data_IF_557497959125
#
_entry.id   IF_557497959125
#
_cell.length_a   1.000
_cell.length_b   1.000
_cell.length_c   1.000
_cell.angle_alpha   90.00
_cell.angle_beta   90.00
_cell.angle_gamma   90.00
#
_symmetry.space_group_name_H-M   'P 1'
#
loop_
_entity.id
_entity.type
_entity.pdbx_description
1 polymer ?
#
# COMPACT_ATOMS: atom_id res chain seq x y z
N UNK A 1 48.88 41.66 -16.82
CA UNK A 1 47.33 41.39 -16.12
C UNK A 1 47.45 39.89 -16.89
N UNK A 2 47.18 39.21 -15.57
CA UNK A 2 47.07 38.16 -15.59
C UNK A 2 45.27 37.46 -15.14
N UNK A 3 44.76 36.99 -15.86
CA UNK A 3 43.64 36.46 -15.77
C UNK A 3 43.60 35.01 -15.23
N UNK A 4 42.90 34.98 -13.94
CA UNK A 4 42.97 33.72 -13.31
C UNK A 4 41.43 33.05 -13.49
N UNK A 5 41.92 32.09 -14.53
CA UNK A 5 40.82 31.12 -14.88
C UNK A 5 40.02 30.43 -13.35
N UNK A 6 38.90 30.18 -12.92
CA UNK A 6 38.36 29.66 -11.86
C UNK A 6 37.67 28.47 -12.67
N UNK A 7 38.34 26.93 -12.08
CA UNK A 7 37.64 26.27 -13.25
C UNK A 7 36.44 25.96 -11.75
N UNK A 8 35.42 26.32 -12.25
CA UNK A 8 34.14 25.22 -11.34
C UNK A 8 34.19 23.71 -11.54
N UNK A 9 34.84 23.12 -10.50
CA UNK A 9 34.68 21.66 -10.08
C UNK A 9 33.00 21.49 -9.63
N UNK A 10 32.49 21.41 -10.34
CA UNK A 10 30.82 20.32 -9.57
C UNK A 10 31.43 19.43 -9.26
N UNK A 11 31.03 19.32 -8.24
CA UNK A 11 30.90 18.54 -6.82
C UNK A 11 29.45 17.27 -7.62
N UNK A 12 29.47 16.33 -8.41
CA UNK A 12 28.47 15.65 -8.05
C UNK A 12 28.64 14.36 -7.18
N UNK A 13 27.61 14.51 -6.22
CA UNK A 13 27.49 14.43 -4.97
C UNK A 13 26.34 12.57 -5.57
N UNK A 14 26.81 11.82 -5.86
CA UNK A 14 26.00 10.91 -6.40
C UNK A 14 25.25 10.09 -5.36
N UNK A 15 24.23 10.25 -4.86
CA UNK A 15 23.23 9.39 -3.89
C UNK A 15 23.68 8.39 -4.23
N UNK A 16 24.51 7.18 -3.08
CA UNK A 16 24.38 6.09 -2.99
C UNK A 16 23.09 5.52 -2.79
N UNK A 17 22.63 4.64 -3.67
CA UNK A 17 20.92 3.93 -3.65
C UNK A 17 21.88 2.45 -3.12
N UNK A 18 21.63 2.54 -1.61
CA UNK A 18 21.99 1.03 -1.11
C UNK A 18 20.59 -0.06 -1.07
N UNK A 19 20.59 -1.10 -2.38
CA UNK A 19 19.79 -2.13 -2.28
C UNK A 19 20.75 -3.31 -1.35
N UNK A 20 19.86 -3.58 -0.48
CA UNK A 20 20.10 -4.59 0.37
C UNK A 20 19.03 -5.93 0.01
N UNK A 21 19.25 -7.13 -0.76
CA UNK A 21 18.53 -8.04 -0.60
C UNK A 21 18.03 -8.71 1.09
N UNK A 22 17.13 -8.10 1.32
CA UNK A 22 16.26 -8.55 2.74
C UNK A 22 16.62 -10.41 2.42
N UNK A 23 17.69 -11.55 2.68
CA UNK A 23 17.42 -12.74 1.88
C UNK A 23 16.18 -13.48 3.29
N UNK A 24 15.81 -13.03 4.59
CA UNK A 24 15.60 -13.57 5.53
C UNK A 24 13.81 -13.33 5.94
N UNK A 25 13.11 -12.44 4.26
CA UNK A 25 11.85 -12.25 4.84
C UNK A 25 11.33 -12.72 3.02
N UNK A 26 10.32 -14.12 3.94
CA UNK A 26 9.87 -15.07 2.82
C UNK A 26 9.94 -15.47 1.29
N UNK A 27 11.30 -16.39 1.02
CA UNK A 27 11.12 -17.29 -0.40
C UNK A 27 9.76 -18.22 0.29
N UNK A 28 8.77 -17.90 -0.17
CA UNK A 28 7.62 -18.65 -0.34
C UNK A 28 7.12 -18.94 -1.57
N UNK A 29 7.09 -20.44 -1.36
CA UNK A 29 6.80 -21.00 -2.67
C UNK A 29 5.48 -21.45 -2.95
N UNK A 30 4.91 -21.33 -3.29
CA UNK A 30 3.98 -21.24 -3.55
C UNK A 30 3.33 -21.86 -5.08
N UNK A 31 3.76 -23.09 -5.03
CA UNK A 31 3.35 -24.29 -6.25
C UNK A 31 4.57 -23.13 -7.31
N UNK A 32 2.94 -22.95 -8.04
CA UNK A 32 3.27 -21.93 -9.42
C UNK A 32 4.42 -21.11 -9.53
N UNK A 33 4.78 -20.21 -8.23
CA UNK A 33 5.07 -18.58 -7.77
C UNK A 33 6.37 -19.19 -6.84
N UNK A 34 7.58 -18.75 -7.50
CA UNK A 34 8.50 -18.49 -6.04
C UNK A 34 8.52 -16.93 -5.79
N UNK A 35 8.06 -16.06 -4.68
CA UNK A 35 8.52 -15.45 -4.69
C UNK A 35 9.78 -14.40 -4.15
N UNK A 36 10.38 -13.71 -4.30
CA UNK A 36 11.14 -12.86 -3.14
C UNK A 36 11.17 -11.55 -2.89
N UNK A 37 11.82 -10.42 -1.94
CA UNK A 37 11.92 -9.14 -2.07
C UNK A 37 12.67 -8.66 -1.90
N UNK A 38 13.24 -7.31 -2.65
CA UNK A 38 13.53 -6.24 -2.77
C UNK A 38 13.19 -5.12 -1.23
N UNK A 39 14.94 -4.68 -0.67
CA UNK A 39 14.36 -3.69 0.34
C UNK A 39 15.24 -2.31 -0.31
N UNK A 40 14.91 -1.41 0.09
CA UNK A 40 15.58 -0.17 -0.37
C UNK A 40 15.32 0.77 0.72
N UNK A 41 16.40 1.12 1.04
CA UNK A 41 16.27 2.52 2.13
C UNK A 41 17.05 3.72 1.15
N UNK A 42 16.77 4.93 1.48
CA UNK A 42 17.03 6.13 0.88
C UNK A 42 16.71 7.05 1.69
N UNK A 43 17.93 8.00 1.80
CA UNK A 43 17.78 9.26 2.93
C UNK A 43 18.07 10.76 1.99
N UNK A 44 17.14 11.50 2.13
CA UNK A 44 17.68 12.80 1.12
C UNK A 44 17.09 13.81 1.38
N UNK A 45 18.84 14.88 1.75
CA UNK A 45 18.68 16.06 2.79
C UNK A 45 18.32 17.31 2.36
N UNK A 46 17.45 18.20 2.33
CA UNK A 46 17.47 19.60 1.50
C UNK A 46 18.61 20.14 1.22
N UNK A 47 18.74 20.43 -0.13
CA UNK A 47 20.42 20.61 -0.58
C UNK A 47 21.25 20.17 -0.55
N UNK A 48 20.98 19.12 -0.38
CA UNK A 48 21.72 17.92 -0.27
C UNK A 48 23.14 17.82 0.81
N UNK A 49 22.44 19.22 2.04
CA UNK A 49 23.59 19.26 2.81
C UNK A 49 23.18 18.50 4.80
N UNK A 50 23.69 17.17 4.72
CA UNK A 50 23.26 16.55 6.01
C UNK A 50 23.10 17.00 6.94
N UNK A 51 23.50 18.39 7.34
CA UNK A 51 22.99 19.01 8.83
C UNK A 51 21.04 20.13 8.37
N UNK A 52 20.88 19.37 7.31
CA UNK A 52 19.68 19.85 6.65
C UNK A 52 18.27 18.48 6.98
N UNK A 53 17.17 18.78 7.50
CA UNK A 53 15.94 18.30 7.34
C UNK A 53 16.37 17.17 6.13
N UNK A 54 15.74 16.03 6.38
CA UNK A 54 15.46 14.91 5.10
C UNK A 54 14.30 14.23 5.21
N UNK A 55 13.93 13.50 4.16
CA UNK A 55 13.00 12.70 3.71
C UNK A 55 13.64 11.41 3.74
N UNK A 56 13.40 10.06 4.47
CA UNK A 56 13.55 9.03 4.30
C UNK A 56 12.42 7.76 3.54
N UNK A 57 12.93 7.06 2.85
CA UNK A 57 12.58 6.18 2.09
C UNK A 57 12.49 4.67 2.24
N UNK A 58 11.26 3.99 3.06
CA UNK A 58 11.97 2.75 2.81
C UNK A 58 10.91 1.84 2.34
N UNK A 59 11.14 0.79 1.61
CA UNK A 59 10.52 0.43 0.52
C UNK A 59 10.71 -1.38 1.26
N UNK A 60 9.92 -1.93 1.08
CA UNK A 60 10.22 -4.01 1.18
C UNK A 60 8.77 -4.07 0.63
N UNK A 61 9.46 -4.59 -0.93
CA UNK A 61 8.32 -4.91 -2.20
C UNK A 61 9.23 -6.25 -2.17
N UNK A 62 7.39 -7.31 -2.21
CA UNK A 62 7.13 -8.67 -2.69
C UNK A 62 7.49 -8.82 -4.07
N UNK A 63 8.14 -9.24 -5.02
CA UNK A 63 7.86 -9.18 -6.19
C UNK A 63 8.25 -11.36 -6.63
N UNK A 64 7.36 -11.37 -7.95
CA UNK A 64 7.38 -12.43 -8.49
C UNK A 64 9.01 -13.52 -9.43
N UNK A 65 9.84 -13.80 -8.30
CA UNK A 65 11.35 -14.10 -8.95
C UNK A 65 11.47 -15.42 -9.95
N UNK A 66 10.34 -16.17 -10.05
CA UNK A 66 10.02 -16.85 -10.97
C UNK A 66 8.67 -17.60 -11.22
N UNK A 67 7.97 -18.21 -12.29
CA UNK A 67 6.58 -18.55 -12.32
C UNK A 67 7.25 -20.06 -13.38
N UNK A 68 6.26 -20.45 -13.20
CA UNK A 68 5.95 -21.56 -14.42
C UNK A 68 5.69 -21.06 -15.62
N UNK A 69 5.03 -20.36 -15.69
CA UNK A 69 5.25 -19.35 -17.34
C UNK A 69 6.00 -17.76 -16.92
N UNK A 70 6.88 -17.68 -17.58
CA UNK A 70 7.44 -16.83 -17.53
C UNK A 70 6.36 -14.99 -18.16
N UNK A 71 5.55 -15.51 -18.92
CA UNK A 71 4.43 -14.39 -19.09
C UNK A 71 3.67 -13.61 -17.86
N UNK A 72 3.47 -15.00 -16.65
CA UNK A 72 2.81 -14.84 -15.64
C UNK A 72 3.94 -14.13 -14.76
N UNK A 73 4.86 -14.44 -14.88
CA UNK A 73 6.06 -13.19 -14.20
C UNK A 73 5.58 -11.85 -14.13
N UNK A 74 5.84 -11.72 -15.99
CA UNK A 74 6.14 -10.02 -15.94
C UNK A 74 4.78 -9.36 -16.22
N UNK A 75 3.64 -10.34 -16.05
CA UNK A 75 2.62 -9.55 -15.76
C UNK A 75 2.02 -8.95 -14.57
N UNK A 76 2.26 -9.98 -13.45
CA UNK A 76 1.79 -10.32 -12.11
C UNK A 76 3.00 -8.95 -11.42
N UNK A 77 4.53 -8.82 -11.97
CA UNK A 77 5.58 -8.07 -11.46
C UNK A 77 4.99 -6.66 -12.18
N UNK A 78 4.30 -6.44 -12.98
CA UNK A 78 3.78 -5.16 -13.77
C UNK A 78 2.64 -4.90 -12.98
N UNK A 79 1.78 -5.74 -12.61
CA UNK A 79 0.31 -5.17 -11.66
C UNK A 79 0.69 -4.91 -10.44
N UNK A 80 1.76 -5.50 -10.09
CA UNK A 80 2.44 -5.25 -8.28
C UNK A 80 3.56 -3.76 -8.28
N UNK A 81 3.58 -3.44 -9.17
CA UNK A 81 4.17 -1.95 -9.76
C UNK A 81 3.19 -1.20 -9.98
N UNK A 82 2.50 -1.04 -11.02
CA UNK A 82 1.23 0.01 -11.09
C UNK A 82 0.49 -0.15 -9.56
N UNK A 83 0.37 -0.90 -8.89
CA UNK A 83 -0.75 -1.05 -7.87
C UNK A 83 -0.13 0.12 -6.58
N UNK A 84 1.01 -1.12 -6.15
CA UNK A 84 2.04 -0.18 -5.09
C UNK A 84 2.06 1.28 -5.53
N UNK A 85 3.41 1.39 -6.83
CA UNK A 85 3.95 2.43 -7.22
C UNK A 85 3.75 3.39 -8.09
N UNK A 86 1.76 3.16 -8.58
CA UNK A 86 1.60 4.01 -9.51
C UNK A 86 1.70 3.82 -11.28
N UNK A 87 0.72 3.76 -11.91
CA UNK A 87 0.96 3.43 -13.59
C UNK A 87 2.32 3.74 -14.02
N UNK A 88 2.91 4.84 -14.00
CA UNK A 88 4.41 5.10 -14.36
C UNK A 88 5.35 4.44 -14.01
N UNK A 89 5.10 3.64 -13.16
CA UNK A 89 6.41 2.68 -12.65
C UNK A 89 6.13 0.83 -13.09
N UNK A 90 5.09 1.14 -13.92
CA UNK A 90 4.72 -0.86 -14.25
C UNK A 90 5.89 -0.61 -15.04
N UNK A 91 7.37 -1.21 -15.10
CA UNK A 91 8.02 -1.93 -15.43
C UNK A 91 8.18 -3.55 -15.52
N UNK A 92 8.65 -4.27 -16.11
CA UNK A 92 8.69 -5.19 -15.87
C UNK A 92 10.28 -5.65 -14.51
N UNK A 93 10.97 -4.86 -14.79
CA UNK A 93 12.37 -5.29 -13.83
C UNK A 93 11.92 -4.31 -12.05
N UNK A 94 11.74 -4.87 -11.69
CA UNK A 94 11.17 -4.52 -9.81
C UNK A 94 12.12 -3.48 -9.82
N UNK A 95 13.75 -3.80 -9.57
CA UNK A 95 14.75 -2.91 -9.11
C UNK A 95 14.73 -1.76 -9.66
N UNK A 96 14.52 -1.69 -11.26
CA UNK A 96 15.01 -0.63 -11.63
C UNK A 96 13.25 0.67 -11.80
N UNK A 97 12.14 0.07 -11.44
CA UNK A 97 11.29 0.30 -10.87
C UNK A 97 11.21 1.42 -9.59
N UNK A 98 12.00 0.55 -8.61
CA UNK A 98 11.77 1.06 -7.41
C UNK A 98 13.21 2.13 -6.95
N UNK A 99 13.98 1.90 -7.94
CA UNK A 99 14.97 3.01 -8.44
C UNK A 99 14.47 4.13 -8.96
N UNK A 100 13.77 4.31 -9.90
CA UNK A 100 12.76 5.29 -10.24
C UNK A 100 12.59 6.28 -9.15
N UNK A 101 11.24 5.28 -8.62
CA UNK A 101 10.22 5.60 -7.75
C UNK A 101 11.25 6.27 -6.40
N UNK A 102 12.20 5.89 -6.15
CA UNK A 102 13.07 6.56 -4.71
C UNK A 102 13.64 7.60 -5.72
N UNK A 103 14.30 8.25 -6.61
CA UNK A 103 14.79 9.40 -7.34
C UNK A 103 13.12 10.12 -7.25
N UNK A 104 12.44 10.12 -7.82
CA UNK A 104 10.76 10.93 -8.39
C UNK A 104 10.89 11.30 -6.66
N UNK A 105 10.56 10.50 -5.40
CA UNK A 105 10.05 10.97 -4.24
C UNK A 105 11.35 11.87 -4.05
N UNK A 106 12.68 11.43 -4.01
CA UNK A 106 13.59 12.72 -3.68
C UNK A 106 13.58 13.88 -4.10
N UNK A 107 13.55 13.72 -5.53
CA UNK A 107 13.03 15.01 -6.51
C UNK A 107 11.95 16.04 -5.91
N UNK A 108 10.98 15.54 -5.98
CA UNK A 108 9.72 15.79 -5.35
C UNK A 108 9.59 16.59 -3.74
N UNK A 109 10.37 16.01 -3.20
CA UNK A 109 10.76 15.91 -1.55
C UNK A 109 11.35 17.71 -2.05
N UNK A 110 12.35 17.65 -2.12
CA UNK A 110 13.30 19.09 -2.72
C UNK A 110 12.39 20.38 -3.17
N UNK A 111 12.10 19.75 -4.35
CA UNK A 111 11.14 20.51 -5.00
C UNK A 111 9.63 21.08 -4.35
N UNK A 112 9.35 20.69 -3.61
CA UNK A 112 8.52 21.17 -2.76
C UNK A 112 8.65 22.21 -1.59
N UNK A 113 9.63 21.34 -0.83
CA UNK A 113 10.19 22.08 0.31
C UNK A 113 11.37 23.01 0.70
N UNK A 114 12.26 23.05 -0.47
CA UNK A 114 13.30 23.94 -0.62
C UNK A 114 13.60 25.17 -0.27
N UNK A 115 11.57 25.79 -1.29
CA UNK A 115 11.56 27.15 -1.39
C UNK A 115 11.69 27.42 -0.43
N UNK A 116 9.95 27.20 0.13
CA UNK A 116 9.53 27.51 1.51
C UNK A 116 10.57 27.31 2.63
N UNK A 117 11.61 26.44 2.49
CA UNK A 117 12.79 26.36 3.89
C UNK A 117 13.29 27.41 4.21
N UNK A 118 13.47 27.65 2.53
CA UNK A 118 14.26 29.29 2.45
C UNK A 118 14.01 30.54 3.48
N UNK A 119 12.34 30.68 2.81
CA UNK A 119 11.49 32.00 3.19
C UNK A 119 11.32 31.41 5.13
N UNK A 120 11.36 30.63 5.47
CA UNK A 120 11.41 30.32 6.82
C UNK A 120 12.14 30.15 7.81
N UNK A 121 13.33 29.92 7.14
CA UNK A 121 14.37 29.25 7.82
C UNK A 121 15.16 30.34 9.22
N UNK A 122 13.88 31.33 9.59
CA UNK A 122 14.29 32.35 10.89
C UNK A 122 13.39 31.47 12.22
N UNK A 123 12.82 30.82 12.17
CA UNK A 123 11.62 30.13 12.82
C UNK A 123 12.50 29.27 13.68
N UNK A 124 12.50 29.27 14.80
CA UNK A 124 13.08 28.32 16.24
C UNK A 124 12.56 26.56 15.78
N UNK A 125 11.58 26.00 15.27
CA UNK A 125 11.10 25.25 14.81
C UNK A 125 10.78 24.31 13.55
N UNK A 126 11.93 25.29 12.08
CA UNK A 126 11.44 24.59 10.91
C UNK A 126 11.75 22.85 10.94
N UNK A 127 12.40 22.75 11.95
CA UNK A 127 13.02 20.50 11.24
C UNK A 127 12.02 20.19 11.31
N UNK A 128 11.14 19.65 12.25
CA UNK A 128 10.13 18.53 12.03
C UNK A 128 8.98 18.54 11.30
N UNK A 129 8.73 19.93 10.77
CA UNK A 129 8.02 19.89 9.96
C UNK A 129 8.49 19.60 8.22
N UNK A 130 9.82 19.75 8.32
CA UNK A 130 10.68 19.78 6.96
C UNK A 130 11.07 17.97 6.68
N UNK A 131 10.85 17.15 7.99
CA UNK A 131 11.31 15.83 8.11
C UNK A 131 9.86 14.59 7.41
N UNK A 132 10.11 14.33 6.26
CA UNK A 132 9.51 13.53 5.94
C UNK A 132 9.69 11.66 6.06
N UNK A 133 8.71 11.12 6.06
CA UNK A 133 8.96 9.46 5.71
C UNK A 133 8.41 8.71 5.20
N UNK A 134 8.55 7.83 4.28
CA UNK A 134 7.30 7.08 3.39
C UNK A 134 8.15 5.65 3.90
N UNK A 135 6.94 4.59 4.01
CA UNK A 135 7.24 3.04 4.43
C UNK A 135 6.28 2.62 3.24
N UNK A 136 6.79 1.72 2.67
CA UNK A 136 5.99 0.91 1.79
C UNK A 136 6.40 -0.46 1.89
N UNK A 137 5.28 -1.34 2.40
CA UNK A 137 5.82 -2.90 2.08
C UNK A 137 4.33 -3.15 1.22
N UNK A 138 5.58 -4.35 0.99
CA UNK A 138 4.05 -5.49 0.33
C UNK A 138 4.25 -7.24 0.34
N UNK A 139 3.74 -7.82 0.13
CA UNK A 139 3.57 -9.09 0.42
C UNK A 139 2.42 -9.95 -0.66
N UNK A 140 2.30 -11.64 -0.53
CA UNK A 140 1.08 -12.44 -1.04
C UNK A 140 0.56 -12.56 0.77
N UNK A 141 -0.45 -12.60 0.88
CA UNK A 141 -1.14 -12.44 1.86
C UNK A 141 -1.73 -13.61 1.73
N UNK A 142 -2.66 -14.11 0.38
CA UNK A 142 -2.73 -15.07 0.56
C UNK A 142 -3.21 -16.05 -1.39
N UNK A 143 -2.78 -17.16 -0.82
CA UNK A 143 -2.59 -17.82 -2.29
C UNK A 143 -3.04 -19.57 -2.22
N UNK A 144 -4.12 -19.24 -3.34
CA UNK A 144 -4.35 -21.30 -3.52
C UNK A 144 -5.42 -20.87 -4.61
N UNK A 145 -4.39 -22.12 -5.64
CA UNK A 145 -5.38 -22.43 -6.72
C UNK A 145 -5.25 -21.37 -7.52
N UNK A 146 -6.02 -20.33 -8.17
CA UNK A 146 -6.06 -19.90 -9.52
C UNK A 146 -6.42 -18.01 -8.39
N UNK A 147 -6.64 -18.29 -6.90
CA UNK A 147 -6.93 -17.00 -6.23
C UNK A 147 -5.52 -16.45 -5.74
N UNK A 148 -4.68 -14.96 -6.05
CA UNK A 148 -3.74 -14.56 -4.75
C UNK A 148 -4.74 -13.31 -4.63
N UNK A 149 -4.02 -13.29 -3.35
CA UNK A 149 -4.70 -11.72 -2.55
C UNK A 149 -3.11 -11.10 -2.76
N UNK A 150 -2.92 -9.86 -2.96
CA UNK A 150 -1.65 -9.08 -2.88
C UNK A 150 -1.85 -8.06 -2.15
N UNK A 151 -1.48 -7.96 -0.91
CA UNK A 151 -1.17 -6.93 0.15
C UNK A 151 -0.51 -5.43 0.23
N UNK A 152 -0.89 -4.22 0.08
CA UNK A 152 0.37 -3.60 0.47
C UNK A 152 -0.04 -2.36 1.61
N UNK A 153 0.84 -1.92 1.77
CA UNK A 153 0.66 -0.88 2.69
C UNK A 153 1.84 0.28 2.63
N UNK A 154 1.14 1.22 2.76
CA UNK A 154 1.67 2.61 2.90
C UNK A 154 1.67 3.45 4.29
N UNK A 155 2.74 4.05 4.87
CA UNK A 155 2.81 4.78 6.14
C UNK A 155 3.62 6.10 5.82
N UNK A 156 3.14 7.17 5.69
CA UNK A 156 4.15 8.25 6.02
C UNK A 156 3.76 9.58 6.64
N UNK A 157 4.39 10.38 6.87
CA UNK A 157 4.66 11.50 7.24
C UNK A 157 5.18 12.80 6.15
N UNK A 158 4.09 13.19 6.03
CA UNK A 158 4.43 14.92 5.18
C UNK A 158 4.47 15.95 6.00
N UNK A 159 4.96 15.95 7.11
CA UNK A 159 4.22 17.54 8.29
C UNK A 159 3.12 16.88 8.95
N UNK A 160 2.82 18.08 9.97
CA UNK A 160 1.67 17.85 10.72
C UNK A 160 2.09 17.10 12.13
N UNK A 161 0.17 16.61 12.64
CA UNK A 161 0.85 16.59 13.56
C UNK A 161 1.02 15.05 14.16
N UNK A 162 0.87 14.15 13.13
CA UNK A 162 0.68 12.87 12.68
C UNK A 162 0.99 12.40 11.63
N UNK A 163 1.53 11.10 11.24
CA UNK A 163 1.67 10.48 10.24
C UNK A 163 0.48 9.68 9.76
N UNK A 164 0.20 9.38 8.68
CA UNK A 164 -0.96 8.68 8.08
C UNK A 164 -0.35 7.12 7.49
N UNK A 165 -1.22 5.87 7.62
CA UNK A 165 -1.12 4.71 7.16
C UNK A 165 -2.36 4.00 6.60
N UNK A 166 -2.08 3.30 5.47
CA UNK A 166 -3.20 2.74 4.80
C UNK A 166 -2.73 0.91 4.47
N UNK A 167 -3.71 0.42 4.46
CA UNK A 167 -3.60 -0.90 3.82
C UNK A 167 -4.40 -1.33 2.77
N UNK A 168 -4.24 -1.87 1.58
CA UNK A 168 -4.32 -2.16 0.48
C UNK A 168 -4.56 -3.61 0.12
N UNK A 169 -5.45 -3.77 -0.53
CA UNK A 169 -5.24 -5.13 -1.17
C UNK A 169 -5.92 -5.51 -2.73
N UNK A 170 -5.25 -6.01 -3.78
CA UNK A 170 -5.45 -6.73 -5.26
C UNK A 170 -5.56 -7.94 -4.84
N UNK A 171 -7.04 -8.37 -4.80
CA UNK A 171 -7.59 -9.46 -4.98
C UNK A 171 -7.29 -9.96 -6.40
N UNK A 172 -6.63 -10.97 -7.25
CA UNK A 172 -6.86 -11.89 -8.20
C UNK A 172 -7.15 -12.73 -8.84
N UNK A 173 -7.77 -12.95 -9.75
CA UNK A 173 -8.06 -14.23 -10.57
C UNK A 173 -6.70 -14.70 -11.11
N UNK A 174 -5.79 -15.62 -11.12
CA UNK A 174 -4.64 -16.00 -12.45
C UNK A 174 -5.10 -16.45 -13.31
N UNK A 175 -5.95 -17.17 -13.35
CA UNK A 175 -7.23 -17.65 -14.91
C UNK A 175 -6.81 -17.06 -15.89
N UNK A 176 -7.61 -15.90 -15.31
CA UNK A 176 -7.64 -14.76 -16.84
C UNK A 176 -6.84 -13.85 -16.91
N UNK A 177 -5.90 -13.36 -15.53
CA UNK A 177 -4.98 -12.59 -14.72
C UNK A 177 -5.56 -10.72 -14.59
N UNK A 178 -7.31 -10.92 -14.04
CA UNK A 178 -7.76 -9.86 -13.61
C UNK A 178 -8.17 -9.55 -12.37
N UNK A 179 -8.10 -8.48 -11.75
CA UNK A 179 -8.17 -7.90 -10.52
C UNK A 179 -9.70 -8.53 -10.57
N UNK A 180 -10.61 -8.94 -8.59
CA UNK A 180 -11.28 -9.67 -8.52
C UNK A 180 -11.97 -8.40 -8.02
N UNK A 181 -13.27 -7.73 -8.33
CA UNK A 181 -13.92 -6.57 -7.29
C UNK A 181 -14.94 -6.83 -7.37
N UNK A 182 -15.83 -6.51 -6.18
CA UNK A 182 -17.34 -7.05 -5.50
C UNK A 182 -17.98 -7.43 -6.61
N UNK A 183 -18.41 -6.82 -7.46
CA UNK A 183 -18.97 -7.12 -8.58
C UNK A 183 -18.99 -8.18 -9.58
N UNK A 184 -17.72 -8.69 -9.38
CA UNK A 184 -17.25 -10.34 -9.85
C UNK A 184 -17.77 -11.07 -8.93
N UNK A 185 -17.89 -10.85 -7.90
CA UNK A 185 -18.60 -11.88 -6.38
C UNK A 185 -20.06 -11.77 -6.49
N UNK A 186 -20.61 -10.62 -6.32
CA UNK A 186 -21.68 -10.67 -5.67
C UNK A 186 -22.92 -9.88 -6.98
N UNK A 187 -24.32 -10.01 -6.77
CA UNK A 187 -24.93 -9.90 -7.44
C UNK A 187 -25.02 -8.36 -7.28
N UNK A 188 -25.61 -7.63 -8.54
CA UNK A 188 -25.54 -6.13 -8.31
C UNK A 188 -26.81 -5.54 -7.67
N UNK A 189 -27.98 -6.39 -6.69
CA UNK A 189 -28.69 -6.02 -5.87
C UNK A 189 -27.93 -6.47 -4.55
N UNK A 190 -26.93 -7.00 -4.59
CA UNK A 190 -26.36 -7.74 -2.51
C UNK A 190 -26.21 -6.75 -2.16
N UNK A 191 -25.68 -5.08 -2.43
CA UNK A 191 -24.98 -4.09 -1.48
C UNK A 191 -25.88 -3.60 -0.23
N UNK A 192 -26.85 -3.99 -0.52
CA UNK A 192 -28.52 -3.25 0.87
C UNK A 192 -27.86 -4.65 1.99
N UNK A 193 -28.01 -6.11 1.58
CA UNK A 193 -27.79 -7.24 2.05
C UNK A 193 -26.16 -7.15 2.67
N UNK A 194 -25.59 -6.89 1.68
CA UNK A 194 -24.02 -7.04 2.58
C UNK A 194 -23.89 -5.87 3.38
N UNK A 195 -24.56 -4.70 2.99
CA UNK A 195 -24.35 -3.51 4.71
C UNK A 195 -25.11 -3.90 5.90
N UNK A 196 -26.18 -5.11 5.98
CA UNK A 196 -26.79 -4.98 6.96
C UNK A 196 -25.85 -6.56 7.72
N UNK A 197 -25.38 -6.80 6.74
CA UNK A 197 -24.42 -8.35 7.03
C UNK A 197 -23.14 -7.72 7.94
N UNK A 198 -22.43 -6.78 7.66
CA UNK A 198 -21.65 -5.93 7.95
C UNK A 198 -22.14 -5.29 9.40
N UNK A 199 -23.01 -4.86 9.48
CA UNK A 199 -23.12 -4.20 10.40
C UNK A 199 -23.45 -4.95 11.53
N UNK A 200 -24.67 -6.32 11.50
CA UNK A 200 -24.63 -7.53 12.20
C UNK A 200 -23.44 -8.06 12.75
N UNK A 201 -22.00 -8.25 11.71
CA UNK A 201 -21.03 -8.84 12.21
C UNK A 201 -20.21 -7.45 12.92
N UNK A 202 -20.30 -6.66 12.27
CA UNK A 202 -19.50 -5.50 13.96
C UNK A 202 -20.09 -5.48 14.54
N UNK A 203 -21.18 -5.26 15.23
CA UNK A 203 -22.32 -5.39 16.17
C UNK A 203 -22.02 -6.87 17.16
N UNK A 204 -21.63 -7.76 16.64
CA UNK A 204 -21.05 -9.27 17.40
C UNK A 204 -19.88 -8.89 17.43
N UNK A 205 -18.89 -8.65 17.10
CA UNK A 205 -17.40 -8.81 16.92
C UNK A 205 -17.47 -7.64 18.59
N UNK A 206 -18.06 -6.49 18.66
CA UNK A 206 -18.23 -5.47 19.86
C UNK A 206 -18.84 -5.55 20.70
N UNK A 207 -19.85 -6.96 20.90
CA UNK A 207 -20.73 -7.65 21.61
C UNK A 207 -22.08 -6.23 22.07
N UNK A 208 -22.32 -5.49 21.14
CA UNK A 208 -23.26 -4.76 21.43
C UNK A 208 -24.68 -5.01 20.46
N UNK A 209 -25.44 -4.61 21.21
CA UNK A 209 -27.09 -5.26 20.56
C UNK A 209 -27.27 -4.01 19.24
N UNK A 210 -27.17 -2.75 19.58
CA UNK A 210 -27.36 -1.53 18.63
C UNK A 210 -26.43 -1.46 17.41
N UNK A 211 -27.26 -0.61 16.75
CA UNK A 211 -26.11 0.14 15.72
C UNK A 211 -25.69 1.82 16.51
N UNK A 212 -26.90 1.90 17.59
CA UNK A 212 -27.06 3.47 18.37
C UNK A 212 -25.16 3.22 19.32
N UNK A 213 -25.29 1.79 19.59
CA UNK A 213 -23.96 1.46 20.46
C UNK A 213 -23.20 1.41 19.81
N UNK A 214 -23.04 1.04 18.82
CA UNK A 214 -21.60 1.30 17.58
C UNK A 214 -21.03 2.75 17.69
N UNK A 215 -22.06 3.50 17.05
CA UNK A 215 -21.76 4.91 17.37
C UNK A 215 -21.35 5.86 18.22
N UNK A 216 -22.31 5.17 19.57
CA UNK A 216 -21.90 5.55 20.59
C UNK A 216 -20.02 5.11 20.97
N UNK A 217 -19.67 4.16 20.76
CA UNK A 217 -18.41 3.90 21.00
C UNK A 217 -17.51 4.14 19.66
N UNK A 218 -17.96 4.75 18.97
CA UNK A 218 -17.15 6.23 17.26
C UNK A 218 -17.27 5.17 16.82
N UNK A 219 -17.99 4.11 16.10
CA UNK A 219 -17.98 3.44 14.69
C UNK A 219 -18.52 4.82 14.09
N UNK A 220 -18.41 4.14 12.93
CA UNK A 220 -18.86 5.22 11.67
C UNK A 220 -19.23 7.17 11.88
N UNK A 221 -18.51 7.10 13.07
CA UNK A 221 -17.99 8.77 13.12
C UNK A 221 -17.76 9.60 11.79
N UNK A 222 -17.13 8.64 11.33
CA UNK A 222 -16.23 9.32 10.07
C UNK A 222 -16.55 9.46 8.74
N UNK A 223 -17.21 7.99 8.85
CA UNK A 223 -17.99 7.96 7.36
C UNK A 223 -19.08 6.98 7.67
N UNK A 224 -19.77 6.36 6.21
CA UNK A 224 -20.95 5.14 6.66
C UNK A 224 -20.11 3.94 6.22
N UNK A 225 -20.97 2.94 7.07
CA UNK A 225 -20.04 1.41 7.12
C UNK A 225 -21.16 0.80 5.98
N UNK A 226 -20.74 1.32 4.54
CA UNK A 226 -21.16 0.02 3.27
C UNK A 226 -19.75 -1.05 3.05
N UNK A 227 -19.82 -1.75 1.84
CA UNK A 227 -18.86 -2.44 1.02
C UNK A 227 -17.94 -1.33 0.37
N UNK A 228 -17.07 -1.90 0.89
CA UNK A 228 -16.11 -0.99 0.54
C UNK A 228 -15.03 -2.54 -0.99
N UNK A 229 -14.54 -1.68 -1.73
CA UNK A 229 -13.65 -2.61 -3.15
C UNK A 229 -12.10 -2.83 -2.17
N UNK A 230 -12.15 -2.06 -0.94
CA UNK A 230 -10.46 -2.61 -0.11
C UNK A 230 -10.90 -3.44 0.57
N UNK A 231 -11.12 -5.13 0.39
CA UNK A 231 -11.32 -6.30 1.02
C UNK A 231 -10.14 -7.42 0.50
N UNK A 232 -10.26 -8.29 1.10
CA UNK A 232 -9.06 -9.76 0.55
C UNK A 232 -9.84 -10.98 0.64
N UNK A 233 -9.91 -11.73 -0.07
CA UNK A 233 -10.34 -13.01 0.08
C UNK A 233 -9.46 -14.31 0.54
N UNK A 234 -10.52 -15.42 1.19
CA UNK A 234 -9.66 -16.13 2.07
C UNK A 234 -10.46 -17.62 1.98
N UNK A 235 -9.74 -18.31 2.57
CA UNK A 235 -10.63 -19.55 2.04
C UNK A 235 -11.71 -19.90 3.43
N UNK A 236 -11.95 -18.83 4.31
CA UNK A 236 -13.04 -18.73 5.57
C UNK A 236 -14.05 -17.90 4.87
N UNK A 237 -13.77 -16.90 4.06
CA UNK A 237 -14.68 -15.87 3.64
C UNK A 237 -14.35 -14.73 2.98
N UNK A 238 -15.05 -13.60 2.72
CA UNK A 238 -14.16 -12.37 2.57
C UNK A 238 -14.03 -11.37 3.71
N UNK A 239 -12.96 -10.20 3.83
CA UNK A 239 -12.56 -9.76 4.83
C UNK A 239 -12.93 -8.17 4.46
N UNK A 240 -13.78 -7.33 4.66
CA UNK A 240 -13.35 -5.61 4.26
C UNK A 240 -12.83 -5.16 4.75
N UNK A 241 -11.45 -4.46 5.05
CA UNK A 241 -10.99 -3.55 5.64
C UNK A 241 -11.43 -2.16 5.18
N UNK A 242 -11.43 -1.30 6.58
CA UNK A 242 -11.74 0.03 6.20
C UNK A 242 -9.89 0.51 7.07
N UNK A 243 -9.78 1.62 6.23
CA UNK A 243 -8.72 2.04 6.57
C UNK A 243 -8.76 3.34 7.90
N UNK A 244 -8.11 4.00 8.86
CA UNK A 244 -7.65 5.03 9.78
C UNK A 244 -8.73 6.29 8.75
N UNK A 245 -9.33 6.65 9.76
CA UNK A 245 -10.83 7.73 9.55
C UNK A 245 -11.79 7.14 8.37
N UNK A 246 -11.71 6.45 7.32
CA UNK A 246 -12.89 5.56 6.61
C UNK A 246 -14.10 5.93 7.26
N UNK A 247 -14.23 5.01 8.65
CA UNK A 247 -15.18 4.76 9.65
C UNK A 247 -15.50 4.77 10.79
N UNK A 248 -14.30 5.75 11.18
CA UNK A 248 -14.39 5.68 12.32
C UNK A 248 -12.80 6.51 12.54
N UNK A 249 -12.35 7.19 13.71
CA UNK A 249 -11.58 8.21 14.28
C UNK A 249 -10.22 7.33 14.10
N UNK A 250 -9.01 7.73 13.79
CA UNK A 250 -7.87 7.52 13.73
C UNK A 250 -7.08 6.48 14.82
N UNK A 251 -7.62 6.20 16.19
CA UNK A 251 -7.33 6.23 17.52
C UNK A 251 -7.83 4.43 17.83
N UNK A 252 -8.83 4.46 17.12
CA UNK A 252 -9.63 2.80 16.40
C UNK A 252 -8.91 2.37 15.98
N UNK A 253 -7.74 2.94 15.13
CA UNK A 253 -7.08 1.86 13.78
C UNK A 253 -8.03 1.72 13.04
N UNK A 254 -7.49 0.77 12.06
CA UNK A 254 -7.99 0.23 10.43
C UNK A 254 -9.17 -0.76 11.21
N UNK A 255 -10.57 -0.73 10.49
CA UNK A 255 -11.44 -1.59 11.02
C UNK A 255 -11.67 -2.95 10.07
N UNK A 256 -11.34 -4.07 10.75
CA UNK A 256 -11.59 -5.30 9.59
C UNK A 256 -13.13 -5.74 9.91
N UNK A 257 -13.91 -5.98 8.76
CA UNK A 257 -15.36 -6.81 9.16
C UNK A 257 -15.05 -8.58 8.47
N UNK A 258 -15.20 -9.19 8.91
CA UNK A 258 -15.05 -10.97 7.87
C UNK A 258 -16.48 -11.14 8.24
N UNK A 259 -16.81 -11.57 6.42
CA UNK A 259 -17.79 -12.38 6.36
C UNK A 259 -17.86 -14.21 6.02
N UNK A 260 -17.95 -15.12 6.72
CA UNK A 260 -17.86 -16.36 6.35
C UNK A 260 -18.65 -16.50 5.04
N UNK A 261 -18.10 -17.30 4.23
CA UNK A 261 -18.79 -17.70 3.11
C UNK A 261 -20.10 -18.30 2.98
N UNK A 262 -20.82 -19.15 3.80
CA UNK A 262 -21.58 -19.79 4.13
C UNK A 262 -22.72 -18.21 4.44
N UNK A 263 -22.48 -17.03 5.08
CA UNK A 263 -23.39 -16.08 5.15
C UNK A 263 -23.39 -15.43 4.21
N UNK A 264 -22.65 -15.12 3.05
CA UNK A 264 -22.77 -14.71 1.58
C UNK A 264 -23.24 -14.83 0.94
N UNK A 265 -23.29 -16.41 0.74
CA UNK A 265 -23.26 -17.71 -0.63
C UNK A 265 -24.36 -17.20 -1.12
N UNK A 266 -25.79 -17.04 -0.83
CA UNK A 266 -27.27 -16.57 -1.47
C UNK A 266 -26.76 -14.96 -2.10
N UNK A 267 -26.16 -14.21 -1.65
CA UNK A 267 -25.46 -13.05 -2.39
C UNK A 267 -24.58 -13.39 -3.86
N UNK A 268 -24.21 -14.76 -3.98
CA UNK A 268 -22.68 -14.38 -4.79
C UNK A 268 -23.28 -14.58 -6.47
N UNK A 269 -22.79 -14.13 -6.89
CA UNK A 269 -22.71 -14.50 -8.77
C UNK A 269 -22.22 -15.77 -8.96
N UNK A 270 -23.75 -16.83 -9.61
CA UNK A 270 -23.69 -17.99 -10.27
C UNK A 270 -22.82 -17.91 -11.38
N UNK A 271 -22.50 -16.96 -11.57
CA UNK A 271 -21.41 -16.93 -13.48
C UNK A 271 -20.09 -17.52 -13.27
N UNK A 272 -19.52 -17.77 -12.42
CA UNK A 272 -18.17 -18.10 -12.22
C UNK A 272 -17.27 -17.55 -11.01
N UNK A 273 -17.88 -19.34 -10.34
CA UNK A 273 -17.18 -19.71 -9.16
C UNK A 273 -15.32 -19.09 -9.08
N UNK A 274 -14.73 -18.09 -8.42
CA UNK A 274 -13.90 -18.53 -8.35
C UNK A 274 -13.47 -19.89 -7.30
N UNK A 275 -12.50 -20.60 -8.05
CA UNK A 275 -12.29 -22.15 -7.34
C UNK A 275 -11.80 -21.99 -5.77
N UNK A 276 -12.74 -21.66 -5.07
CA UNK A 276 -12.58 -21.82 -3.25
C UNK A 276 -12.60 -22.71 -2.62
N UNK A 277 -13.25 -23.93 -3.78
CA UNK A 277 -13.29 -25.31 -2.89
C UNK A 277 -12.19 -26.12 -2.61
#
# INVERSE_FOLDING_TARGET
MKLHSVSLIGLLITASVILFSCHNIMNKNYGALEMDSICLNETTHLFGDTAKPACNLTVNFSYVKQAERPELKDSLNRLFLATCLGENFQGTDPEQALRLYAREYAREYRQDLEPTYLEEKEEDNVGAWYSYYRHLTSHVQYYEKETLVYRYRYEEYTGGAHGIYTTHFLNLNLKNMKPVHLNDLFTADANEALTDLLWNQLMADNRVASREELEDLGYTSTGELTPTENFFLSKEGITFYYNVYEIAPYVMGPIQISLPWEMVQHLRNHTEEPNIN
#
